data_IF_931220911449
#
_entry.id   IF_931220911449
#
_cell.length_a   1.000
_cell.length_b   1.000
_cell.length_c   1.000
_cell.angle_alpha   90.00
_cell.angle_beta   90.00
_cell.angle_gamma   90.00
#
_symmetry.space_group_name_H-M   'P 1'
#
loop_
_entity.id
_entity.type
_entity.pdbx_description
1 polymer ?
#
# COMPACT_ATOMS: atom_id res chain seq x y z
N UNK A 1 22.72 53.95 59.49
CA UNK A 1 22.21 54.35 58.57
C UNK A 1 21.94 53.10 57.70
N UNK A 2 20.55 52.68 57.54
CA UNK A 2 19.56 52.60 56.24
C UNK A 2 20.23 51.89 55.14
N UNK A 3 19.50 50.81 54.79
CA UNK A 3 18.25 50.40 54.40
C UNK A 3 18.11 49.82 52.89
N UNK A 4 17.42 48.63 52.32
CA UNK A 4 16.31 48.13 52.89
C UNK A 4 16.36 47.42 51.98
N UNK A 5 16.01 45.54 52.49
CA UNK A 5 14.79 45.10 51.37
C UNK A 5 14.06 44.92 50.24
N UNK A 6 14.12 43.93 49.79
CA UNK A 6 13.09 43.97 48.93
C UNK A 6 12.10 44.99 47.58
N UNK A 7 12.40 44.13 46.49
CA UNK A 7 11.45 44.24 45.47
C UNK A 7 11.67 42.56 44.90
N UNK A 8 10.50 42.11 45.18
CA UNK A 8 9.81 40.99 44.20
C UNK A 8 9.17 41.24 42.97
N UNK A 9 9.79 41.29 41.76
CA UNK A 9 8.60 41.29 40.19
C UNK A 9 7.52 40.87 41.10
N UNK A 10 6.77 42.24 41.10
CA UNK A 10 5.38 42.05 40.59
C UNK A 10 5.06 40.71 39.50
N UNK A 11 4.18 40.20 39.24
CA UNK A 11 3.89 39.32 37.71
C UNK A 11 2.78 40.76 37.61
N UNK A 12 3.13 41.06 36.15
CA UNK A 12 2.23 42.14 35.48
C UNK A 12 1.08 41.18 35.26
N UNK A 13 -0.19 41.46 35.77
CA UNK A 13 -1.04 41.25 35.59
C UNK A 13 -1.98 41.44 33.99
N UNK A 14 -2.33 40.01 33.24
CA UNK A 14 -2.30 40.86 32.33
C UNK A 14 -1.25 39.90 30.93
N UNK A 15 -0.96 38.45 30.72
CA UNK A 15 -0.55 38.18 29.66
C UNK A 15 -0.77 36.63 29.59
N UNK A 16 -1.89 36.09 29.83
CA UNK A 16 -2.09 34.59 29.95
C UNK A 16 -3.01 34.70 28.06
N UNK A 17 -1.97 34.67 27.14
CA UNK A 17 -2.30 34.10 25.82
C UNK A 17 -1.39 33.05 24.80
N UNK A 18 -0.28 33.02 25.62
CA UNK A 18 0.81 32.66 25.08
C UNK A 18 0.73 31.10 24.75
N UNK A 19 -0.19 29.96 26.01
CA UNK A 19 -0.09 28.69 25.56
C UNK A 19 -1.41 28.28 25.09
N UNK A 20 -2.42 28.83 23.74
CA UNK A 20 -2.75 27.92 22.92
C UNK A 20 -1.84 28.27 21.39
N UNK A 21 -1.55 29.73 21.54
CA UNK A 21 -0.50 29.95 20.34
C UNK A 21 0.68 28.66 20.24
N UNK A 22 1.64 28.99 21.67
CA UNK A 22 2.43 27.98 21.59
C UNK A 22 2.18 26.61 21.40
N UNK A 23 1.21 26.07 21.49
CA UNK A 23 0.50 24.60 21.29
C UNK A 23 0.28 24.38 20.05
N UNK A 24 -0.75 25.82 19.51
CA UNK A 24 -0.65 25.44 18.06
C UNK A 24 0.34 25.35 17.18
N UNK A 25 1.40 26.46 17.74
CA UNK A 25 2.94 26.22 17.56
C UNK A 25 3.41 24.96 17.23
N UNK A 26 3.77 24.17 18.29
CA UNK A 26 3.90 22.71 18.26
C UNK A 26 3.00 21.51 17.82
N UNK A 27 1.53 21.73 17.23
CA UNK A 27 1.09 21.62 16.29
C UNK A 27 1.20 21.89 14.70
N UNK A 28 1.37 22.79 14.10
CA UNK A 28 1.87 22.96 13.23
C UNK A 28 2.92 22.42 13.04
N UNK A 29 3.95 22.41 13.73
CA UNK A 29 5.56 21.99 13.85
C UNK A 29 5.18 20.45 13.00
N UNK A 30 3.97 19.79 12.07
CA UNK A 30 3.83 18.45 11.49
C UNK A 30 3.80 18.81 10.35
N UNK A 31 5.55 18.72 9.33
CA UNK A 31 5.54 17.98 8.54
C UNK A 31 7.08 17.77 8.84
N UNK A 32 7.34 16.60 9.70
CA UNK A 32 8.38 16.16 9.47
C UNK A 32 8.32 14.95 8.07
N UNK A 33 9.35 15.73 7.41
CA UNK A 33 9.52 14.92 6.01
C UNK A 33 8.91 13.78 5.74
N UNK A 34 7.71 12.92 4.36
CA UNK A 34 7.45 11.68 4.46
C UNK A 34 8.93 10.84 4.68
N UNK A 35 8.61 9.59 5.47
CA UNK A 35 10.04 8.83 5.42
C UNK A 35 10.00 8.17 3.77
N UNK A 36 11.45 7.90 3.47
CA UNK A 36 11.75 7.22 2.34
C UNK A 36 10.87 5.75 2.10
N UNK A 37 10.61 5.68 0.82
CA UNK A 37 10.06 3.81 0.95
C UNK A 37 10.85 2.98 1.53
N UNK A 38 9.84 2.02 2.56
CA UNK A 38 10.48 0.82 3.23
C UNK A 38 11.46 -0.04 2.39
N UNK A 39 12.16 -0.47 2.52
CA UNK A 39 13.30 -1.35 1.54
C UNK A 39 12.94 -2.83 3.07
N UNK A 40 12.35 -3.46 2.79
CA UNK A 40 12.34 -4.66 3.98
C UNK A 40 13.84 -4.99 4.09
N UNK A 41 14.39 -5.16 5.29
CA UNK A 41 16.00 -5.71 5.73
C UNK A 41 15.67 -7.37 6.34
N UNK A 42 14.35 -7.73 7.17
CA UNK A 42 14.45 -8.79 7.53
C UNK A 42 14.55 -9.92 6.78
N UNK A 43 14.83 -11.21 7.12
CA UNK A 43 14.59 -12.52 6.53
C UNK A 43 13.44 -12.72 5.87
N UNK A 44 12.90 -13.06 4.94
CA UNK A 44 11.33 -13.24 4.78
C UNK A 44 11.18 -14.64 5.57
N UNK A 45 9.66 -14.80 5.82
CA UNK A 45 9.38 -16.22 6.50
C UNK A 45 8.81 -16.85 5.77
N UNK A 46 8.95 -18.30 5.85
CA UNK A 46 8.87 -19.05 4.97
C UNK A 46 8.01 -20.21 5.68
N UNK A 47 6.49 -19.94 5.94
CA UNK A 47 5.54 -20.78 6.60
C UNK A 47 5.60 -22.46 5.67
N UNK A 48 5.28 -21.92 4.67
CA UNK A 48 5.53 -23.21 3.59
C UNK A 48 6.37 -23.83 2.84
N UNK A 49 6.95 -25.01 3.00
CA UNK A 49 8.12 -25.87 2.18
C UNK A 49 7.75 -25.66 0.23
N UNK A 50 8.71 -26.09 -0.41
CA UNK A 50 8.52 -25.69 -1.81
C UNK A 50 7.48 -26.66 -1.99
N UNK A 51 7.19 -28.46 -1.66
CA UNK A 51 6.36 -29.16 -2.28
C UNK A 51 5.13 -28.30 -1.66
N UNK A 52 4.94 -28.01 -0.51
CA UNK A 52 3.43 -27.42 0.05
C UNK A 52 2.96 -26.27 -1.49
N UNK A 53 4.64 -25.55 -1.63
CA UNK A 53 4.02 -24.50 -2.53
C UNK A 53 3.44 -25.13 -3.97
N UNK A 54 4.24 -26.57 -4.89
CA UNK A 54 4.01 -26.55 -5.62
C UNK A 54 2.55 -27.50 -5.83
N UNK A 55 2.20 -27.69 -4.72
CA UNK A 55 0.74 -28.33 -4.33
C UNK A 55 -0.69 -27.45 -4.87
N UNK A 56 -0.01 -25.99 -4.09
CA UNK A 56 -1.16 -25.04 -3.90
C UNK A 56 -1.17 -24.51 -5.39
N UNK A 57 0.03 -24.37 -6.23
CA UNK A 57 0.27 -24.20 -7.40
C UNK A 57 -0.60 -24.93 -8.54
N UNK A 58 -0.72 -26.35 -8.39
CA UNK A 58 -1.09 -26.85 -9.16
C UNK A 58 -2.40 -27.06 -8.88
N UNK A 59 -2.74 -27.53 -7.68
CA UNK A 59 -4.43 -27.16 -7.50
C UNK A 59 -4.84 -26.26 -7.79
N UNK A 60 -4.33 -24.96 -7.66
CA UNK A 60 -4.94 -23.37 -8.18
C UNK A 60 -4.67 -23.62 -10.16
N UNK A 61 -4.48 -24.20 -10.88
CA UNK A 61 -4.09 -24.32 -12.26
C UNK A 61 -5.39 -25.59 -12.20
N UNK A 62 -5.58 -26.29 -11.69
CA UNK A 62 -6.57 -27.58 -11.65
C UNK A 62 -7.93 -26.71 -11.67
N UNK A 63 -8.14 -26.00 -10.58
CA UNK A 63 -9.42 -24.70 -10.37
C UNK A 63 -9.74 -24.33 -12.02
N UNK A 64 -8.53 -23.40 -12.46
CA UNK A 64 -8.71 -22.33 -13.22
C UNK A 64 -9.01 -22.91 -14.62
N UNK A 65 -8.67 -24.57 -14.95
CA UNK A 65 -9.02 -25.51 -16.15
C UNK A 65 -10.27 -26.25 -15.99
N UNK A 66 -10.78 -26.41 -14.69
CA UNK A 66 -11.63 -27.59 -14.41
C UNK A 66 -13.09 -26.51 -13.91
N UNK A 67 -13.21 -25.57 -12.81
CA UNK A 67 -14.06 -24.61 -12.57
C UNK A 67 -14.12 -23.52 -13.87
N UNK A 68 -13.05 -22.99 -13.87
CA UNK A 68 -13.09 -21.45 -14.23
C UNK A 68 -13.57 -20.09 -13.66
N UNK A 69 -13.18 -19.66 -14.22
CA UNK A 69 -13.64 -17.77 -13.57
C UNK A 69 -15.38 -17.02 -14.17
N UNK A 70 -16.35 -16.44 -13.53
CA UNK A 70 -17.21 -16.01 -13.88
C UNK A 70 -16.58 -14.66 -14.30
N UNK A 71 -16.55 -14.45 -15.64
CA UNK A 71 -16.58 -12.72 -15.69
C UNK A 71 -18.08 -11.76 -15.94
N UNK A 72 -18.62 -10.86 -15.54
CA UNK A 72 -19.92 -10.33 -16.29
C UNK A 72 -19.66 -9.14 -16.95
N UNK A 73 -18.60 -9.06 -17.21
CA UNK A 73 -18.06 -7.64 -18.36
C UNK A 73 -18.06 -8.18 -19.67
N UNK A 74 -18.77 -7.89 -19.99
CA UNK A 74 -18.90 -8.14 -21.88
C UNK A 74 -17.61 -7.79 -22.57
N UNK A 75 -16.50 -6.97 -22.40
CA UNK A 75 -15.70 -6.57 -22.88
C UNK A 75 -14.26 -7.47 -22.15
N UNK A 76 -14.17 -7.85 -20.69
CA UNK A 76 -13.57 -8.94 -20.42
C UNK A 76 -13.61 -10.27 -21.07
N UNK A 77 -14.83 -10.69 -21.64
CA UNK A 77 -15.30 -11.94 -21.87
C UNK A 77 -14.65 -11.75 -23.51
N UNK A 78 -14.37 -10.89 -24.17
CA UNK A 78 -13.62 -10.70 -25.52
C UNK A 78 -12.50 -10.46 -25.43
N UNK A 79 -11.55 -9.84 -24.74
CA UNK A 79 -10.17 -9.90 -24.34
C UNK A 79 -9.71 -11.02 -24.28
N UNK A 80 -10.47 -11.87 -23.16
CA UNK A 80 -10.32 -13.53 -22.99
C UNK A 80 -10.34 -14.02 -24.67
N UNK A 81 -11.57 -14.04 -25.05
CA UNK A 81 -11.53 -14.89 -26.12
C UNK A 81 -10.24 -14.46 -27.22
N UNK A 82 -9.89 -13.40 -27.33
CA UNK A 82 -8.90 -12.78 -28.17
C UNK A 82 -7.40 -13.12 -27.81
N UNK A 83 -7.71 -13.84 -26.06
CA UNK A 83 -6.28 -13.70 -25.49
C UNK A 83 -6.17 -15.45 -26.03
N UNK A 84 -7.58 -16.41 -26.19
CA UNK A 84 -7.62 -17.44 -27.01
C UNK A 84 -7.85 -18.41 -25.84
N UNK A 85 -8.50 -18.11 -24.45
CA UNK A 85 -9.04 -18.96 -23.22
C UNK A 85 -10.60 -19.16 -24.28
N UNK A 86 -11.19 -20.29 -23.28
CA UNK A 86 -12.26 -21.23 -23.61
C UNK A 86 -12.78 -20.40 -22.87
N UNK A 87 -14.23 -19.31 -23.42
CA UNK A 87 -15.46 -18.74 -22.98
C UNK A 87 -16.80 -19.40 -23.00
N UNK A 88 -17.47 -19.79 -22.31
CA UNK A 88 -18.75 -20.40 -21.94
C UNK A 88 -19.47 -19.68 -21.87
N UNK A 89 -20.53 -18.58 -22.56
CA UNK A 89 -21.59 -17.64 -22.03
C UNK A 89 -20.71 -16.77 -21.03
N UNK A 90 -20.62 -16.45 -19.66
CA UNK A 90 -19.79 -15.87 -18.92
C UNK A 90 -19.00 -16.23 -18.11
N UNK A 91 -18.97 -17.96 -18.45
CA UNK A 91 -17.72 -18.62 -17.95
C UNK A 91 -16.25 -18.47 -18.47
N UNK A 92 -14.91 -18.00 -17.94
CA UNK A 92 -13.99 -18.33 -18.88
C UNK A 92 -13.02 -19.75 -17.72
N UNK A 93 -12.64 -20.62 -18.65
CA UNK A 93 -11.87 -21.38 -18.13
C UNK A 93 -10.24 -21.23 -18.76
N UNK A 94 -9.33 -21.67 -18.48
CA UNK A 94 -7.80 -20.96 -18.94
C UNK A 94 -7.00 -22.15 -18.83
N UNK A 95 -6.72 -22.82 -19.43
CA UNK A 95 -4.94 -23.68 -19.84
C UNK A 95 -4.32 -23.44 -19.41
N UNK A 96 -3.50 -24.36 -18.65
CA UNK A 96 -2.55 -23.97 -17.69
C UNK A 96 -1.39 -23.17 -18.32
N UNK A 97 -1.03 -23.99 -19.74
CA UNK A 97 0.51 -23.42 -20.47
C UNK A 97 -0.27 -21.74 -20.94
N UNK A 98 -1.14 -21.18 -20.94
CA UNK A 98 -1.81 -20.16 -21.33
C UNK A 98 -1.86 -19.10 -20.02
N UNK A 99 -2.03 -19.93 -18.76
CA UNK A 99 -1.75 -19.09 -17.76
C UNK A 99 -0.23 -18.69 -17.95
N UNK A 100 0.55 -19.63 -17.87
CA UNK A 100 1.87 -19.75 -17.67
C UNK A 100 2.30 -18.83 -18.65
N UNK A 101 2.31 -18.07 -19.43
CA UNK A 101 2.23 -17.64 -20.55
C UNK A 101 2.01 -16.08 -20.37
N UNK A 102 0.91 -15.95 -19.74
CA UNK A 102 0.59 -14.88 -19.27
C UNK A 102 1.35 -14.47 -18.35
N UNK A 103 1.37 -14.92 -17.39
CA UNK A 103 2.45 -14.36 -16.06
C UNK A 103 3.78 -14.40 -16.57
N UNK A 104 4.62 -14.77 -17.23
CA UNK A 104 6.10 -14.67 -18.11
C UNK A 104 5.62 -13.18 -18.73
N UNK A 105 4.56 -12.66 -19.05
CA UNK A 105 4.23 -11.40 -19.20
C UNK A 105 4.34 -10.26 -18.39
N UNK A 106 4.43 -10.45 -17.26
CA UNK A 106 4.03 -9.22 -15.62
C UNK A 106 5.77 -9.51 -15.77
N UNK A 107 6.41 -7.69 -15.33
CA UNK A 107 7.30 -7.55 -14.59
C UNK A 107 7.82 -7.78 -13.39
N UNK A 108 8.79 -8.08 -13.10
CA UNK A 108 8.91 -8.33 -11.93
C UNK A 108 8.79 -6.77 -10.94
N UNK A 109 9.21 -6.38 -11.21
CA UNK A 109 9.51 -4.73 -9.97
C UNK A 109 8.88 -3.88 -11.37
N UNK A 110 7.87 -2.58 -11.02
CA UNK A 110 7.96 -1.52 -12.23
C UNK A 110 8.00 -0.33 -10.79
N UNK A 111 8.00 1.22 -11.71
CA UNK A 111 7.84 2.13 -11.16
C UNK A 111 6.55 2.89 -10.79
N UNK A 112 5.78 2.42 -9.59
CA UNK A 112 4.64 3.96 -9.47
C UNK A 112 4.97 5.23 -9.31
N UNK A 113 4.38 6.41 -10.82
CA UNK A 113 4.53 7.39 -10.55
C UNK A 113 3.79 8.57 -9.95
N UNK A 114 4.62 9.11 -9.17
CA UNK A 114 3.62 10.42 -8.22
C UNK A 114 3.42 11.71 -9.43
N UNK A 115 2.44 12.60 -8.46
CA UNK A 115 2.65 14.04 -9.48
C UNK A 115 4.20 15.00 -9.47
N UNK A 116 4.51 14.44 -8.18
CA UNK A 116 5.56 14.86 -7.75
C UNK A 116 6.46 13.67 -7.79
N UNK A 117 7.64 13.30 -8.54
CA UNK A 117 8.55 12.92 -9.05
C UNK A 117 9.21 12.29 -7.71
N UNK A 118 9.58 13.39 -6.73
CA UNK A 118 10.39 12.97 -5.59
C UNK A 118 9.44 11.79 -5.31
N UNK A 119 8.22 12.00 -5.13
CA UNK A 119 7.14 10.44 -4.29
C UNK A 119 7.17 9.37 -4.96
N UNK A 120 7.77 9.06 -5.96
CA UNK A 120 8.09 7.78 -6.90
C UNK A 120 8.18 6.87 -6.07
N UNK A 121 7.49 5.83 -6.44
CA UNK A 121 7.40 4.17 -5.27
C UNK A 121 8.27 3.34 -6.28
N UNK A 122 8.91 2.44 -5.85
CA UNK A 122 9.11 1.45 -6.77
C UNK A 122 8.21 -0.03 -6.22
N UNK A 123 7.29 -0.62 -7.13
CA UNK A 123 6.54 -1.94 -6.84
C UNK A 123 7.18 -2.93 -6.67
N UNK A 124 7.94 -3.63 -6.08
CA UNK A 124 7.87 -5.36 -6.57
C UNK A 124 8.97 -5.48 -5.62
N UNK A 125 10.17 -6.84 -5.20
CA UNK A 125 11.22 -7.12 -4.82
C UNK A 125 10.76 -7.31 -3.26
N UNK A 126 12.01 -6.14 -2.79
CA UNK A 126 11.94 -6.20 -1.48
C UNK A 126 11.17 -4.52 -0.85
N UNK A 127 10.33 -3.82 -1.52
CA UNK A 127 9.85 -2.57 -1.47
C UNK A 127 8.62 -2.22 -0.83
N UNK A 128 8.40 -1.93 0.16
CA UNK A 128 6.97 -1.83 1.15
C UNK A 128 6.34 -0.46 0.53
N UNK A 129 4.76 -0.28 -0.03
CA UNK A 129 4.36 0.81 0.15
C UNK A 129 2.95 1.17 1.17
N UNK A 130 2.95 1.68 2.02
CA UNK A 130 1.62 1.87 2.88
C UNK A 130 0.90 2.47 2.22
N UNK A 131 -0.64 2.03 2.50
CA UNK A 131 -1.48 3.17 1.81
C UNK A 131 -2.53 2.78 2.84
N UNK A 132 -3.39 4.09 3.36
CA UNK A 132 -4.76 4.25 3.66
C UNK A 132 -5.55 3.44 3.42
N UNK A 133 -6.46 2.79 4.58
CA UNK A 133 -7.64 2.14 4.20
C UNK A 133 -8.61 2.74 3.21
N UNK A 134 -9.54 2.15 1.97
CA UNK A 134 -10.03 2.76 1.34
C UNK A 134 -10.96 1.46 1.33
N UNK A 135 -12.42 2.59 1.35
CA UNK A 135 -13.38 1.89 0.90
C UNK A 135 -14.66 1.64 2.45
N UNK A 136 -13.95 2.34 3.54
CA UNK A 136 -15.01 2.26 4.88
C UNK A 136 -16.60 3.77 4.50
N UNK A 137 -17.70 2.89 4.62
CA UNK A 137 -18.69 3.80 4.33
C UNK A 137 -18.95 4.79 5.37
N UNK A 138 -18.39 4.98 6.87
CA UNK A 138 -18.13 5.47 8.15
C UNK A 138 -16.64 5.55 8.97
N UNK A 139 -16.56 6.39 9.67
CA UNK A 139 -15.58 6.48 10.62
C UNK A 139 -16.20 6.46 11.96
#
# INVERSE_FOLDING_TARGET
MTHAFEQATRPVRGQRSGGRANRQKLRSHNIEQMLPQLCHGLPYTQPLDEDQIRKIDDASMAILEEVGVVFRDPIALEDWRKAGARVEGDLVKFDRHHIRELIKSIPTDFEYQARNSSNNLKLGGRHCMFVPMTGAPFL
#
